data_IF_205061611467
#
_entry.id   IF_205061611467
#
_cell.length_a   1.000
_cell.length_b   1.000
_cell.length_c   1.000
_cell.angle_alpha   90.00
_cell.angle_beta   90.00
_cell.angle_gamma   90.00
#
_symmetry.space_group_name_H-M   'P 1'
#
loop_
_entity.id
_entity.type
_entity.pdbx_description
1 polymer ?
#
# COMPACT_ATOMS: atom_id res chain seq x y z
N UNK A 1 16.31 77.62 36.72
CA UNK A 1 16.70 76.18 36.14
C UNK A 1 15.39 74.94 36.11
N UNK A 2 15.14 74.69 35.13
CA UNK A 2 13.99 73.47 34.87
C UNK A 2 14.78 72.62 34.31
N UNK A 3 14.57 71.24 35.14
CA UNK A 3 15.17 70.24 34.53
C UNK A 3 13.97 69.24 33.54
N UNK A 4 14.07 69.20 32.48
CA UNK A 4 13.21 68.32 31.79
C UNK A 4 13.41 67.67 31.30
N UNK A 5 12.36 66.25 31.93
CA UNK A 5 12.65 64.39 32.29
C UNK A 5 11.34 64.46 30.54
N UNK A 6 12.26 63.78 29.54
CA UNK A 6 11.97 63.30 28.86
C UNK A 6 12.07 61.72 28.61
N UNK A 7 9.86 61.02 29.21
CA UNK A 7 10.15 59.92 29.09
C UNK A 7 9.75 59.72 27.55
N UNK A 8 10.95 58.69 27.48
CA UNK A 8 10.56 57.82 26.03
C UNK A 8 10.02 56.86 25.98
N UNK A 9 8.64 56.75 25.94
CA UNK A 9 7.51 55.29 25.74
C UNK A 9 8.02 54.84 24.56
N UNK A 10 8.99 53.46 24.59
CA UNK A 10 9.26 52.28 23.64
C UNK A 10 8.08 51.78 23.23
N UNK A 11 6.94 51.43 22.82
CA UNK A 11 6.12 51.08 22.24
C UNK A 11 6.65 49.85 21.27
N UNK A 12 6.64 48.65 22.19
CA UNK A 12 7.13 47.72 21.63
C UNK A 12 5.72 46.62 21.14
N UNK A 13 5.68 47.23 19.73
CA UNK A 13 4.58 46.37 19.02
C UNK A 13 5.27 44.79 18.66
N UNK A 14 4.66 44.05 19.81
CA UNK A 14 4.97 42.50 19.05
C UNK A 14 4.26 42.12 18.20
N UNK A 15 4.81 41.94 16.88
CA UNK A 15 3.95 41.10 16.10
C UNK A 15 3.89 39.59 16.37
N UNK A 16 3.07 39.37 16.77
CA UNK A 16 2.69 38.14 17.16
C UNK A 16 2.47 37.18 15.89
N UNK A 17 3.44 36.84 14.88
CA UNK A 17 3.68 36.29 13.68
C UNK A 17 3.15 34.67 13.83
N UNK A 18 1.23 34.87 14.12
CA UNK A 18 0.90 33.25 13.89
C UNK A 18 1.28 32.47 12.92
N UNK A 19 2.18 31.89 12.90
CA UNK A 19 2.74 30.52 11.79
C UNK A 19 1.50 30.32 11.65
N UNK A 20 0.77 30.15 10.41
CA UNK A 20 -0.47 29.45 9.86
C UNK A 20 0.50 28.13 9.20
N UNK A 21 0.19 26.91 9.96
CA UNK A 21 0.82 25.85 9.60
C UNK A 21 0.12 25.40 8.68
N UNK A 22 0.28 25.43 7.41
CA UNK A 22 -0.12 24.24 6.24
C UNK A 22 0.07 23.45 6.37
N UNK A 23 -1.42 22.75 6.40
CA UNK A 23 -0.89 21.20 6.65
C UNK A 23 -0.84 20.77 5.04
N UNK A 24 0.52 20.18 5.77
CA UNK A 24 0.77 20.10 3.96
C UNK A 24 -0.26 18.60 3.93
N UNK A 25 -0.47 18.43 2.66
CA UNK A 25 -1.30 17.03 2.46
C UNK A 25 -0.45 15.95 2.29
N UNK A 26 -0.72 15.25 3.07
CA UNK A 26 0.27 13.67 3.43
C UNK A 26 0.78 12.92 1.70
N UNK A 27 2.12 13.03 1.45
CA UNK A 27 2.31 12.16 0.41
C UNK A 27 1.74 10.68 0.29
N UNK A 28 1.06 10.35 0.78
CA UNK A 28 0.60 9.19 0.65
C UNK A 28 -1.03 8.91 1.31
N UNK A 29 -1.96 8.57 1.83
CA UNK A 29 -2.70 7.92 2.60
C UNK A 29 -3.32 6.11 2.68
N UNK A 30 -3.76 6.24 3.60
CA UNK A 30 -3.79 4.49 3.63
C UNK A 30 -5.41 4.09 4.60
N UNK A 31 -5.75 3.31 3.89
CA UNK A 31 -7.43 3.06 4.92
C UNK A 31 -7.12 1.23 4.65
N UNK A 32 -7.77 0.90 6.04
CA UNK A 32 -7.75 -0.87 6.00
C UNK A 32 -9.12 -0.77 6.56
N UNK A 33 -9.46 -2.03 6.27
CA UNK A 33 -11.27 -2.73 6.43
C UNK A 33 -10.72 -3.94 6.90
N UNK A 34 -11.10 -4.31 8.11
CA UNK A 34 -11.16 -6.16 8.22
C UNK A 34 -12.45 -6.23 8.64
N UNK A 35 -13.31 -7.54 7.87
CA UNK A 35 -14.45 -8.21 8.53
C UNK A 35 -14.13 -9.40 8.45
N UNK A 36 -14.89 -10.30 9.88
CA UNK A 36 -15.77 -9.89 10.34
C UNK A 36 -14.80 -8.40 11.11
N UNK A 37 -15.40 -7.25 11.89
CA UNK A 37 -15.33 -6.87 13.06
C UNK A 37 -14.53 -7.42 14.56
N UNK A 38 -15.64 -8.51 15.03
CA UNK A 38 -15.89 -9.89 15.94
C UNK A 38 -14.31 -10.44 15.65
N UNK A 39 -13.17 -9.82 16.73
CA UNK A 39 -11.77 -10.37 16.33
C UNK A 39 -12.14 -12.07 17.19
N UNK A 40 -11.17 -12.80 16.58
CA UNK A 40 -10.60 -14.34 17.15
C UNK A 40 -9.63 -14.16 18.21
N UNK A 41 -9.36 -15.41 18.94
CA UNK A 41 -8.21 -15.06 20.03
C UNK A 41 -6.82 -15.74 19.64
N UNK A 42 -5.76 -16.41 20.11
CA UNK A 42 -4.60 -16.69 20.18
C UNK A 42 -5.42 -18.42 19.89
N UNK A 43 -5.74 -18.83 20.61
CA UNK A 43 -6.36 -20.40 20.40
C UNK A 43 -7.39 -20.21 19.23
N UNK A 44 -8.36 -19.33 19.34
CA UNK A 44 -9.50 -19.79 18.40
C UNK A 44 -9.12 -18.34 17.39
N UNK A 45 -8.34 -18.88 16.47
CA UNK A 45 -8.65 -17.65 15.24
C UNK A 45 -9.26 -17.25 14.68
N UNK A 46 -9.52 -16.27 13.65
CA UNK A 46 -10.90 -15.93 12.97
C UNK A 46 -10.75 -15.27 12.02
N UNK A 47 -11.41 -16.50 11.07
CA UNK A 47 -10.75 -16.31 9.22
C UNK A 47 -11.79 -14.73 9.41
N UNK A 48 -10.62 -13.75 8.10
CA UNK A 48 -10.69 -12.37 8.16
C UNK A 48 -10.78 -12.15 6.52
N UNK A 49 -11.67 -11.24 6.41
CA UNK A 49 -10.52 -10.54 5.14
C UNK A 49 -10.17 -9.36 5.31
N UNK A 50 -9.30 -8.95 4.64
CA UNK A 50 -8.75 -7.87 4.69
C UNK A 50 -8.78 -6.99 3.45
N UNK A 51 -9.23 -5.75 3.29
CA UNK A 51 -9.21 -4.39 2.35
C UNK A 51 -8.07 -3.48 2.68
N UNK A 52 -7.39 -3.15 1.52
CA UNK A 52 -6.52 -2.38 1.78
C UNK A 52 -6.59 -1.61 0.88
N UNK A 53 -6.49 0.30 0.97
CA UNK A 53 -6.74 0.79 -0.22
C UNK A 53 -5.33 2.13 0.53
N UNK A 54 -4.55 2.14 -0.60
CA UNK A 54 -3.57 3.03 -0.96
C UNK A 54 -3.19 4.65 -1.57
N UNK A 55 -3.76 5.36 -1.60
CA UNK A 55 -3.65 6.65 -2.60
C UNK A 55 -2.40 7.50 -2.51
N UNK A 56 -1.41 7.19 -3.67
CA UNK A 56 -0.17 7.88 -3.34
C UNK A 56 -0.32 9.74 -3.86
N UNK A 57 -0.62 10.57 -3.01
CA UNK A 57 -0.77 12.23 -3.49
C UNK A 57 0.53 12.51 -4.73
N UNK A 58 1.48 12.25 -4.39
CA UNK A 58 2.35 12.23 -5.59
C UNK A 58 2.56 11.47 -6.47
N UNK A 59 1.42 11.67 -7.62
CA UNK A 59 1.69 10.38 -8.17
C UNK A 59 2.66 10.49 -9.60
N UNK A 60 3.83 11.22 -9.82
CA UNK A 60 5.31 11.35 -10.30
C UNK A 60 6.26 10.12 -9.83
N UNK A 61 6.17 9.76 -8.17
CA UNK A 61 6.79 8.69 -8.03
C UNK A 61 6.50 7.76 -8.71
N UNK A 62 7.55 6.66 -8.53
CA UNK A 62 8.01 5.17 -9.24
C UNK A 62 8.12 4.16 -8.00
N UNK A 63 7.03 3.49 -7.57
CA UNK A 63 7.02 2.25 -6.61
C UNK A 63 8.02 1.26 -7.24
N UNK A 64 9.08 1.23 -6.11
CA UNK A 64 9.52 -0.05 -6.55
C UNK A 64 8.94 -1.32 -5.69
N UNK A 65 8.77 -1.01 -4.40
CA UNK A 65 8.47 -1.80 -3.50
C UNK A 65 7.61 -1.55 -2.33
N UNK A 66 6.40 -2.27 -1.87
CA UNK A 66 5.71 -1.98 -0.72
C UNK A 66 6.09 -3.01 0.33
N UNK A 67 6.03 -2.69 1.42
CA UNK A 67 6.20 -3.43 2.82
C UNK A 67 5.25 -3.13 3.99
N UNK A 68 4.51 -3.98 3.75
CA UNK A 68 3.27 -3.97 4.95
C UNK A 68 3.30 -4.76 6.13
N UNK A 69 2.96 -3.89 7.38
CA UNK A 69 3.38 -4.35 8.72
C UNK A 69 2.13 -4.46 9.55
N UNK A 70 1.87 -5.64 9.79
CA UNK A 70 0.40 -5.74 10.49
C UNK A 70 0.61 -5.90 11.92
N UNK A 71 -0.30 -5.72 12.58
CA UNK A 71 -0.17 -5.42 14.42
C UNK A 71 -0.03 -7.09 14.90
N UNK A 72 -0.05 -7.13 16.29
CA UNK A 72 0.33 -8.18 16.72
C UNK A 72 -0.86 -9.03 16.86
N UNK A 73 -1.82 -8.58 16.43
CA UNK A 73 -3.81 -9.06 16.17
C UNK A 73 -3.94 -9.53 15.43
N UNK A 74 -3.22 -9.61 14.02
CA UNK A 74 -3.42 -10.01 12.73
C UNK A 74 -2.68 -11.03 12.22
N UNK A 75 -2.81 -12.17 11.88
CA UNK A 75 -2.06 -12.88 11.44
C UNK A 75 -1.95 -13.53 9.99
N UNK A 76 -1.16 -13.25 8.92
CA UNK A 76 -1.27 -13.40 7.55
C UNK A 76 -0.34 -14.57 6.92
N UNK A 77 -0.95 -16.13 6.72
CA UNK A 77 -0.07 -16.94 6.49
C UNK A 77 -0.46 -17.69 4.92
N UNK A 78 0.00 -18.16 4.40
CA UNK A 78 -0.04 -18.89 3.09
C UNK A 78 0.08 -20.48 3.32
N UNK A 79 0.19 -21.10 4.60
CA UNK A 79 0.84 -22.06 5.10
C UNK A 79 -0.79 -23.01 4.36
N UNK A 80 -0.61 -24.33 4.02
CA UNK A 80 -2.08 -25.01 3.94
C UNK A 80 -3.17 -25.02 2.99
N UNK A 81 -2.53 -23.24 2.04
CA UNK A 81 -4.09 -22.74 1.07
C UNK A 81 -3.35 -23.59 -0.02
N UNK A 82 -4.24 -24.20 -0.88
CA UNK A 82 -4.09 -24.13 -2.91
C UNK A 82 -2.97 -23.38 -3.18
N UNK A 83 -2.04 -23.85 -3.59
CA UNK A 83 -1.19 -23.18 -4.40
C UNK A 83 -1.32 -23.21 -6.02
N UNK A 84 -0.73 -21.87 -6.74
CA UNK A 84 -0.77 -21.84 -8.23
C UNK A 84 1.00 -21.93 -8.26
N UNK A 85 1.11 -22.69 -9.50
CA UNK A 85 2.44 -22.29 -9.70
C UNK A 85 2.68 -21.44 -10.99
N UNK A 86 4.07 -20.66 -9.83
CA UNK A 86 4.21 -19.40 -10.40
C UNK A 86 4.65 -19.54 -12.11
N UNK A 87 5.45 -19.83 -12.31
CA UNK A 87 5.96 -19.94 -13.87
C UNK A 87 4.77 -20.52 -14.78
N UNK A 88 3.55 -21.30 -14.19
CA UNK A 88 2.52 -21.21 -15.27
C UNK A 88 1.42 -19.98 -15.38
N UNK A 89 1.83 -19.57 -14.12
CA UNK A 89 0.92 -18.09 -13.71
C UNK A 89 1.44 -16.66 -14.77
N UNK A 90 2.54 -17.01 -15.11
CA UNK A 90 3.80 -15.67 -15.77
C UNK A 90 3.25 -16.00 -17.21
N UNK A 91 3.49 -17.35 -17.68
CA UNK A 91 3.16 -17.86 -19.00
C UNK A 91 1.78 -17.85 -19.49
N UNK A 92 1.34 -18.17 -18.46
CA UNK A 92 -0.21 -19.12 -19.27
C UNK A 92 -1.67 -17.47 -18.69
N UNK A 93 -0.89 -16.72 -17.57
CA UNK A 93 -1.87 -15.70 -16.55
C UNK A 93 -2.95 -16.59 -15.50
N UNK A 94 -3.83 -15.99 -15.42
CA UNK A 94 -4.45 -16.30 -14.08
C UNK A 94 -5.65 -17.79 -14.77
N UNK A 95 -5.70 -18.36 -15.78
CA UNK A 95 -6.28 -19.46 -15.73
C UNK A 95 -5.82 -20.26 -15.62
N UNK A 96 -4.40 -20.49 -15.91
CA UNK A 96 -3.40 -21.67 -15.86
C UNK A 96 -3.48 -21.87 -13.86
N UNK A 97 -4.32 -21.18 -13.09
CA UNK A 97 -4.25 -21.39 -11.81
C UNK A 97 -5.27 -21.53 -11.26
N UNK A 98 -5.46 -23.12 -9.99
CA UNK A 98 -6.52 -24.02 -9.55
C UNK A 98 -7.21 -22.52 -9.13
N UNK A 99 -8.72 -23.08 -9.08
CA UNK A 99 -9.53 -22.20 -8.40
C UNK A 99 -9.45 -21.82 -7.06
N UNK A 100 -8.76 -22.37 -6.25
CA UNK A 100 -8.72 -22.91 -4.88
C UNK A 100 -7.65 -21.71 -4.24
N UNK A 101 -6.88 -21.69 -5.25
CA UNK A 101 -5.35 -20.56 -5.01
C UNK A 101 -5.45 -19.10 -5.07
N UNK A 102 -6.42 -18.95 -6.16
CA UNK A 102 -6.97 -17.28 -5.52
C UNK A 102 -7.24 -17.14 -4.53
N UNK A 103 -6.75 -16.05 -3.83
CA UNK A 103 -7.03 -15.38 -2.78
C UNK A 103 -7.64 -13.83 -2.33
N UNK A 104 -8.11 -13.23 -3.84
CA UNK A 104 -8.57 -11.89 -3.71
C UNK A 104 -8.11 -11.39 -4.81
N UNK A 105 -8.04 -9.86 -5.19
CA UNK A 105 -8.20 -9.16 -6.08
C UNK A 105 -8.91 -7.21 -5.55
N UNK A 106 -8.88 -6.89 -6.72
CA UNK A 106 -8.84 -5.55 -7.00
C UNK A 106 -8.21 -4.77 -8.23
N UNK A 107 -7.58 -3.54 -7.93
CA UNK A 107 -7.30 -2.49 -8.84
C UNK A 107 -6.13 -2.23 -7.97
N UNK A 108 -5.32 -1.36 -9.46
CA UNK A 108 -3.79 -0.60 -9.51
C UNK A 108 -4.05 0.28 -10.41
N UNK A 109 -3.75 1.56 -10.41
CA UNK A 109 -4.08 2.45 -10.85
C UNK A 109 -2.67 3.24 -10.98
N UNK A 110 -2.00 3.56 -12.23
CA UNK A 110 -0.62 4.33 -12.19
C UNK A 110 -0.48 5.94 -13.72
N UNK A 111 0.04 6.53 -13.34
CA UNK A 111 0.43 7.25 -14.55
C UNK A 111 1.88 7.08 -15.39
N UNK A 112 1.64 6.53 -16.65
CA UNK A 112 2.58 6.05 -17.38
C UNK A 112 3.59 7.57 -18.19
N UNK A 113 4.72 7.51 -18.17
CA UNK A 113 5.64 8.63 -18.72
C UNK A 113 5.62 10.04 -17.68
N UNK A 114 5.38 9.49 -16.47
CA UNK A 114 5.79 11.18 -15.18
C UNK A 114 6.92 11.13 -15.45
N UNK A 115 7.99 11.36 -16.31
CA UNK A 115 9.32 11.80 -16.14
C UNK A 115 9.49 12.58 -17.29
N UNK A 116 8.27 12.47 -18.85
CA UNK A 116 8.50 12.98 -19.80
C UNK A 116 7.97 14.44 -19.56
N UNK A 117 9.12 15.37 -19.96
CA UNK A 117 8.91 17.03 -20.03
C UNK A 117 8.19 17.20 -21.25
N UNK A 118 7.56 16.59 -22.21
CA UNK A 118 7.15 17.05 -23.14
C UNK A 118 5.71 16.49 -23.77
N UNK A 119 4.77 15.15 -22.96
CA UNK A 119 3.75 14.61 -23.39
C UNK A 119 3.27 14.88 -21.70
N UNK A 120 2.05 14.99 -21.33
CA UNK A 120 0.80 14.31 -20.86
C UNK A 120 1.38 13.31 -19.84
N UNK A 121 1.61 12.31 -18.95
CA UNK A 121 1.24 11.29 -18.16
C UNK A 121 -0.11 10.63 -18.44
N UNK A 122 0.20 9.46 -19.18
CA UNK A 122 -1.28 8.90 -19.78
C UNK A 122 -1.75 7.34 -18.05
N UNK A 123 -2.80 7.98 -17.96
CA UNK A 123 -3.45 6.59 -17.34
C UNK A 123 -3.60 6.00 -17.46
N UNK A 124 -3.08 4.56 -16.34
CA UNK A 124 -3.59 3.47 -17.00
C UNK A 124 -4.31 2.83 -15.24
N UNK A 125 -4.95 1.84 -15.77
CA UNK A 125 -5.38 0.78 -14.89
C UNK A 125 -5.26 -0.68 -14.63
N UNK A 126 -5.09 -1.30 -13.89
CA UNK A 126 -4.97 -2.42 -14.08
C UNK A 126 -5.90 -3.54 -12.97
N UNK A 127 -6.62 -4.87 -13.32
CA UNK A 127 -7.18 -5.44 -12.51
C UNK A 127 -5.72 -6.59 -11.58
N UNK A 128 -5.95 -6.28 -10.81
CA UNK A 128 -5.32 -6.87 -9.59
C UNK A 128 -5.84 -8.32 -9.46
N UNK A 129 -5.47 -9.68 -9.23
CA UNK A 129 -5.79 -10.79 -9.18
C UNK A 129 -4.74 -11.45 -8.23
N UNK A 130 -5.25 -11.63 -6.67
CA UNK A 130 -4.33 -12.23 -6.01
C UNK A 130 -4.23 -13.80 -6.24
N UNK A 131 -2.77 -14.60 -6.05
CA UNK A 131 -2.68 -15.50 -5.88
C UNK A 131 -1.78 -16.47 -4.43
N UNK A 132 -1.81 -17.43 -4.05
CA UNK A 132 -1.02 -18.31 -3.30
C UNK A 132 -0.12 -18.85 -4.13
N UNK A 133 0.97 -18.42 -3.94
CA UNK A 133 2.54 -18.90 -4.80
C UNK A 133 3.32 -20.06 -3.92
N UNK A 134 2.94 -19.89 -2.64
CA UNK A 134 3.78 -21.07 -1.57
C UNK A 134 3.45 -20.49 -0.74
N UNK A 135 3.86 -21.47 0.77
CA UNK A 135 3.64 -21.17 1.98
C UNK A 135 4.36 -19.59 2.67
N UNK A 136 4.90 -19.19 2.28
CA UNK A 136 5.16 -17.39 2.29
C UNK A 136 5.20 -16.94 1.60
N UNK A 137 4.56 -17.15 -0.12
CA UNK A 137 4.95 -16.10 -1.27
C UNK A 137 3.27 -16.78 -1.71
N UNK A 138 3.38 -14.71 -2.22
CA UNK A 138 2.23 -14.77 -2.58
C UNK A 138 2.46 -14.03 -3.97
N UNK A 139 1.40 -14.23 -5.38
CA UNK A 139 1.69 -13.29 -6.38
C UNK A 139 0.40 -12.35 -6.69
N UNK A 140 0.81 -11.17 -6.91
CA UNK A 140 -0.39 -10.35 -7.49
C UNK A 140 -0.25 -9.71 -8.78
N UNK A 141 -1.14 -10.71 -9.56
CA UNK A 141 -1.37 -10.70 -10.78
C UNK A 141 -1.92 -9.17 -11.58
N UNK A 142 -1.14 -8.67 -12.16
CA UNK A 142 -1.83 -7.11 -12.96
C UNK A 142 -2.01 -7.27 -14.33
N UNK A 143 -3.47 -7.17 -14.81
CA UNK A 143 -3.55 -7.01 -15.66
C UNK A 143 -4.06 -5.49 -16.63
N UNK A 144 -4.04 -5.05 -17.46
CA UNK A 144 -4.00 -3.56 -17.71
C UNK A 144 -5.36 -3.80 -18.44
N UNK A 145 -6.27 -2.64 -18.74
CA UNK A 145 -7.59 -2.53 -18.75
C UNK A 145 -6.93 -2.12 -20.79
N UNK A 146 -6.57 -0.48 -20.19
CA UNK A 146 -5.83 0.24 -21.56
C UNK A 146 -5.63 -0.74 -22.67
N UNK A 147 -3.73 -1.22 -22.11
CA UNK A 147 -3.12 -1.87 -22.64
C UNK A 147 -3.07 -2.91 -22.04
N UNK A 148 -2.66 -4.08 -23.16
CA UNK A 148 -2.17 -5.98 -22.87
C UNK A 148 -0.96 -5.81 -22.17
N UNK A 149 -0.71 -5.26 -21.03
CA UNK A 149 0.22 -5.33 -20.18
C UNK A 149 -0.32 -6.46 -19.31
N UNK A 150 0.52 -7.37 -19.22
CA UNK A 150 0.34 -8.40 -17.87
C UNK A 150 1.84 -8.66 -16.94
N UNK A 151 1.89 -8.37 -15.95
CA UNK A 151 2.53 -8.38 -14.95
C UNK A 151 2.35 -9.05 -13.73
N UNK A 152 3.52 -10.12 -13.08
CA UNK A 152 3.41 -10.27 -11.80
C UNK A 152 4.32 -10.03 -10.56
N UNK A 153 3.61 -9.19 -9.76
CA UNK A 153 4.11 -8.66 -8.60
C UNK A 153 4.26 -9.73 -7.43
N UNK A 154 5.21 -10.12 -6.91
CA UNK A 154 5.85 -11.42 -6.33
C UNK A 154 5.55 -10.46 -5.09
N UNK A 155 4.79 -11.40 -3.50
CA UNK A 155 4.66 -11.01 -2.48
C UNK A 155 5.58 -12.09 -1.17
N UNK A 156 6.18 -11.25 -0.80
CA UNK A 156 6.82 -12.58 0.14
C UNK A 156 6.21 -12.23 2.17
N UNK A 157 6.01 -13.13 2.65
CA UNK A 157 5.37 -13.19 4.05
C UNK A 157 6.37 -13.44 4.67
N UNK A 158 7.07 -12.97 5.49
CA UNK A 158 7.91 -12.99 6.78
C UNK A 158 7.60 -12.41 8.27
N UNK A 159 7.41 -13.04 9.13
CA UNK A 159 6.38 -12.91 10.39
C UNK A 159 5.28 -12.31 10.24
N UNK A 160 5.33 -10.54 10.20
CA UNK A 160 4.29 -10.28 10.55
C UNK A 160 4.18 -8.92 9.09
N UNK A 161 4.87 -9.07 8.68
CA UNK A 161 5.78 -7.96 6.90
C UNK A 161 5.40 -9.29 6.13
N UNK A 162 4.35 -7.82 4.90
CA UNK A 162 3.75 -8.58 3.36
C UNK A 162 5.03 -7.74 2.81
N UNK A 163 6.26 -8.24 2.05
CA UNK A 163 6.90 -7.63 1.35
C UNK A 163 6.48 -7.46 -0.52
N UNK A 164 5.92 -6.85 -1.19
CA UNK A 164 6.03 -7.15 -2.30
C UNK A 164 6.49 -5.97 -3.09
N UNK A 165 7.55 -6.54 -4.46
CA UNK A 165 8.05 -6.18 -5.32
C UNK A 165 7.37 -6.22 -6.65
N UNK A 166 7.87 -4.52 -6.99
CA UNK A 166 7.21 -4.23 -7.92
C UNK A 166 8.12 -4.49 -9.79
N UNK A 167 8.13 -5.11 -10.13
CA UNK A 167 9.16 -5.72 -11.76
C UNK A 167 9.51 -4.28 -12.53
N UNK A 168 10.14 -4.27 -13.04
CA UNK A 168 10.96 -3.24 -13.32
C UNK A 168 10.18 -3.00 -15.02
N UNK A 169 9.71 -4.23 -15.36
CA UNK A 169 8.61 -3.66 -16.22
C UNK A 169 7.42 -3.14 -15.93
N UNK A 170 7.13 -2.89 -14.76
CA UNK A 170 5.96 -2.29 -14.16
C UNK A 170 6.63 -1.12 -14.09
N UNK A 171 7.35 -0.82 -13.73
CA UNK A 171 8.51 0.41 -12.99
C UNK A 171 8.51 1.20 -13.90
N UNK A 172 9.05 0.39 -15.25
CA UNK A 172 9.35 1.43 -16.38
C UNK A 172 8.78 0.16 -17.71
N UNK A 173 7.58 0.80 -18.20
CA UNK A 173 6.66 -0.11 -19.20
C UNK A 173 7.45 -0.03 -20.70
N UNK A 174 8.26 1.07 -20.74
CA UNK A 174 9.26 1.33 -21.81
C UNK A 174 10.18 1.90 -21.57
N UNK A 175 11.63 1.59 -22.33
CA UNK A 175 12.75 1.93 -21.88
C UNK A 175 12.49 3.72 -21.69
N UNK A 176 13.26 4.15 -20.76
CA UNK A 176 13.33 5.34 -20.38
C UNK A 176 12.37 6.18 -20.06
N UNK A 177 10.90 5.46 -19.62
CA UNK A 177 9.31 5.99 -19.55
C UNK A 177 9.10 5.57 -18.62
N UNK A 178 8.93 6.05 -16.93
CA UNK A 178 8.34 5.76 -15.82
C UNK A 178 7.05 5.60 -15.84
N UNK A 179 6.49 4.81 -14.66
CA UNK A 179 5.03 4.88 -13.73
C UNK A 179 4.88 5.39 -12.63
N UNK A 180 4.23 6.13 -12.44
CA UNK A 180 3.75 6.76 -11.02
C UNK A 180 2.42 6.27 -10.36
N UNK A 181 2.99 5.86 -9.58
CA UNK A 181 2.00 4.69 -8.51
C UNK A 181 1.06 6.11 -7.94
N UNK A 182 -0.62 5.81 -8.36
CA UNK A 182 -1.67 6.67 -7.99
C UNK A 182 -2.13 6.14 -7.27
N UNK A 183 -3.00 4.65 -7.23
CA UNK A 183 -3.74 4.02 -6.22
C UNK A 183 -3.80 2.77 -6.35
N UNK A 184 -3.70 2.13 -5.42
CA UNK A 184 -3.80 0.31 -5.15
C UNK A 184 -5.37 0.08 -4.21
N UNK A 185 -5.73 -0.59 -4.66
CA UNK A 185 -7.34 -1.38 -3.66
C UNK A 185 -7.45 -2.12 -3.85
N UNK A 186 -7.07 -3.48 -2.73
CA UNK A 186 -7.54 -5.16 -3.32
C UNK A 186 -7.82 -5.31 -1.72
N UNK A 187 -8.59 -6.45 -2.19
CA UNK A 187 -9.17 -7.23 -0.66
C UNK A 187 -8.36 -8.65 -1.34
N UNK A 188 -8.24 -9.07 0.19
CA UNK A 188 -7.42 -10.58 0.54
C UNK A 188 -8.62 -10.77 1.53
N UNK A 189 -8.31 -12.50 0.86
CA UNK A 189 -9.60 -13.53 1.66
C UNK A 189 -8.50 -14.88 1.04
N UNK A 190 -8.46 -15.56 1.97
CA UNK A 190 -8.44 -16.97 1.73
C UNK A 190 -8.50 -18.04 2.38
N UNK A 191 -9.23 -19.21 2.29
CA UNK A 191 -9.41 -20.29 3.27
C UNK A 191 -9.62 -22.05 2.85
N UNK A 192 -8.69 -22.90 3.51
CA UNK A 192 -8.88 -24.06 3.09
C UNK A 192 -9.14 -24.61 4.56
N UNK A 193 -10.15 -25.70 4.85
CA UNK A 193 -10.58 -25.82 5.78
C UNK A 193 -10.39 -25.48 7.49
N UNK A 194 -9.19 -25.81 8.16
CA UNK A 194 -8.92 -24.66 9.33
C UNK A 194 -7.74 -23.56 8.91
N UNK A 195 -7.40 -23.67 7.68
CA UNK A 195 -5.87 -22.93 6.81
C UNK A 195 -6.86 -21.68 6.61
N UNK A 196 -6.25 -20.72 7.00
CA UNK A 196 -6.64 -18.99 6.83
C UNK A 196 -5.53 -17.88 6.42
N UNK A 197 -5.65 -17.60 5.34
CA UNK A 197 -4.54 -16.68 4.69
C UNK A 197 -4.68 -15.11 5.64
N UNK A 198 -5.85 -14.96 6.35
CA UNK A 198 -5.97 -13.65 6.89
C UNK A 198 -6.75 -14.15 8.07
N UNK A 199 -6.04 -13.86 9.21
CA UNK A 199 -6.97 -14.19 10.39
C UNK A 199 -6.96 -12.84 11.70
N UNK A 200 -7.76 -12.77 12.60
CA UNK A 200 -7.64 -11.92 13.47
C UNK A 200 -7.39 -13.17 14.92
N UNK A 201 -6.61 -12.45 15.91
CA UNK A 201 -5.93 -13.45 16.96
C UNK A 201 -6.02 -13.00 18.06
N UNK A 202 -6.92 -11.63 18.03
CA UNK A 202 -7.39 -10.30 19.40
C UNK A 202 -7.58 -8.95 18.94
N UNK A 203 -8.05 -8.31 19.55
CA UNK A 203 -8.82 -6.99 19.54
C UNK A 203 -7.95 -6.07 20.87
N UNK A 204 -6.94 -5.44 20.33
CA UNK A 204 -6.05 -4.18 21.09
C UNK A 204 -7.07 -2.88 21.18
N UNK A 205 -6.73 -2.17 21.95
CA UNK A 205 -7.58 -0.93 21.85
C UNK A 205 -8.46 -0.29 20.82
N UNK A 206 -9.45 -1.38 20.50
CA UNK A 206 -10.21 -1.51 19.91
C UNK A 206 -10.10 -1.13 18.65
N UNK A 207 -9.24 -1.73 17.95
CA UNK A 207 -8.05 -1.29 16.36
C UNK A 207 -7.26 -2.19 15.89
N UNK A 208 -6.93 -2.82 14.68
CA UNK A 208 -5.90 -3.42 14.43
C UNK A 208 -5.28 -1.80 13.81
N UNK A 209 -4.15 -1.79 13.93
CA UNK A 209 -2.87 -0.67 13.29
C UNK A 209 -2.33 -1.27 12.47
N UNK A 210 -1.97 -1.00 11.49
CA UNK A 210 -1.05 -1.24 9.89
C UNK A 210 -0.22 0.15 10.14
N UNK A 211 1.05 -0.59 9.42
CA UNK A 211 2.18 0.98 8.77
C UNK A 211 2.20 0.27 7.57
N UNK A 212 2.36 0.84 6.32
CA UNK A 212 3.25 0.57 5.20
C UNK A 212 4.01 1.55 4.73
N UNK A 213 5.32 1.03 4.07
CA UNK A 213 6.33 1.62 3.38
C UNK A 213 6.38 1.53 2.59
N UNK A 214 5.88 2.62 1.71
CA UNK A 214 6.31 2.60 -0.19
C UNK A 214 8.00 3.17 -0.29
N UNK A 215 8.56 2.12 -1.00
CA UNK A 215 9.56 2.51 -1.63
C UNK A 215 9.88 2.76 -3.22
N UNK A 216 9.84 4.06 -3.02
CA UNK A 216 10.13 4.70 -4.53
C UNK A 216 11.48 4.86 -4.93
N UNK A 217 12.12 4.72 -6.36
CA UNK A 217 12.58 4.70 -6.85
C UNK A 217 13.10 6.36 -7.36
N UNK A 218 14.55 6.98 -7.60
CA UNK A 218 15.33 7.84 -8.78
C UNK A 218 14.01 7.46 -10.21
N UNK A 219 13.41 8.58 -10.56
CA UNK A 219 13.16 8.26 -11.77
C UNK A 219 12.96 9.81 -12.81
N UNK A 220 14.13 10.19 -12.30
CA UNK A 220 15.09 11.73 -13.10
C UNK A 220 14.20 13.06 -12.47
N UNK A 221 12.73 12.33 -12.36
CA UNK A 221 11.95 13.75 -11.66
C UNK A 221 11.48 14.04 -10.45
N UNK A 222 11.88 12.49 -10.04
CA UNK A 222 11.65 12.88 -8.34
C UNK A 222 12.62 11.86 -7.53
N UNK A 223 13.08 11.93 -6.50
CA UNK A 223 13.98 11.10 -5.95
C UNK A 223 13.92 9.77 -5.09
N UNK A 224 14.71 9.12 -5.26
CA UNK A 224 14.69 7.96 -4.49
C UNK A 224 14.08 8.26 -3.20
N UNK A 225 13.11 7.67 -2.29
CA UNK A 225 12.58 7.43 -0.45
C UNK A 225 11.84 6.80 -0.39
N UNK A 226 11.59 6.46 0.56
CA UNK A 226 10.60 6.15 1.62
C UNK A 226 9.34 6.87 1.84
N UNK A 227 8.13 6.56 1.51
CA UNK A 227 6.85 7.31 2.52
C UNK A 227 6.15 6.05 3.03
N UNK A 228 6.17 6.23 4.48
CA UNK A 228 5.59 5.87 5.43
C UNK A 228 4.03 6.05 5.77
N UNK A 229 2.52 5.19 5.69
CA UNK A 229 1.51 5.39 5.80
C UNK A 229 1.11 4.49 7.11
N UNK A 230 0.10 4.80 7.63
CA UNK A 230 -0.67 4.27 8.79
C UNK A 230 -2.07 4.59 8.47
N UNK A 231 -3.03 3.08 8.76
CA UNK A 231 -3.98 2.98 8.83
C UNK A 231 -4.43 1.77 9.79
N UNK A 232 -5.34 2.09 10.17
CA UNK A 232 -6.65 1.31 11.20
C UNK A 232 -7.70 0.99 10.82
N UNK A 233 -8.51 -0.70 11.12
CA UNK A 233 -9.85 -0.89 11.63
C UNK A 233 -9.88 -1.38 12.46
N UNK A 234 -11.08 -0.90 13.02
CA UNK A 234 -11.91 -1.04 14.01
C UNK A 234 -12.04 -2.21 14.19
N UNK A 235 -12.28 -2.92 15.30
CA UNK A 235 -12.51 -4.37 16.32
C UNK A 235 -13.20 -4.29 17.38
N UNK A 236 -13.91 -5.58 17.97
CA UNK A 236 -14.79 -5.70 18.98
C UNK A 236 -14.15 -7.37 19.72
N UNK A 237 -14.09 -7.60 20.68
CA UNK A 237 -13.82 -8.84 21.46
C UNK A 237 -14.86 -10.00 21.05
#
# INVERSE_FOLDING_TARGET
MRKYLIVAIAALTAMAFTAVALAQTPAATMTVKIKPKKAGTKKKPKNSSIELKITNNDSKRTLSKLTIVSPKTFKLSAKGLTKCDQAALEANGPSACPKGSKIGGGTASALVGVNSTTTAPTPLTFDVTAFVLGPKKLGFFLSGRELPIQVLSPGTISGRKLTISVPETAQQPATGTYAGLKEIHTTLKGKKGKHYLASTVGCKKKKHSFKTVLHFINNGVSPEGDVTVKGSSKCSK
#
